data_IF_256254653308
#
_entry.id   IF_256254653308
#
_cell.length_a   1.000
_cell.length_b   1.000
_cell.length_c   1.000
_cell.angle_alpha   90.00
_cell.angle_beta   90.00
_cell.angle_gamma   90.00
#
_symmetry.space_group_name_H-M   'P 1'
#
loop_
_entity.id
_entity.type
_entity.pdbx_description
1 polymer ?
#
# COMPACT_ATOMS: atom_id res chain seq x y z
N UNK A 1 7.50 19.73 -7.52
CA UNK A 1 8.22 19.20 -7.06
C UNK A 1 8.69 18.06 -8.02
N UNK A 2 9.37 17.89 -8.98
CA UNK A 2 9.93 16.96 -9.69
C UNK A 2 11.46 16.60 -8.95
N UNK A 3 10.75 15.26 -7.90
CA UNK A 3 11.73 15.19 -7.44
C UNK A 3 12.96 14.36 -8.37
N UNK A 4 13.47 14.01 -9.04
CA UNK A 4 14.80 13.83 -9.66
C UNK A 4 14.88 12.03 -9.53
N UNK A 5 14.38 11.06 -10.59
CA UNK A 5 14.55 9.85 -10.35
C UNK A 5 15.26 9.27 -9.38
N UNK A 6 16.78 9.27 -9.47
CA UNK A 6 17.65 9.10 -8.37
C UNK A 6 17.26 9.26 -6.83
N UNK A 7 16.41 10.74 -6.79
CA UNK A 7 16.50 11.15 -5.21
C UNK A 7 14.73 9.79 -4.81
N UNK A 8 14.20 9.99 -5.71
CA UNK A 8 12.63 9.09 -5.97
C UNK A 8 13.39 7.44 -5.54
N UNK A 9 14.12 6.91 -6.15
CA UNK A 9 14.83 5.59 -5.61
C UNK A 9 15.63 5.37 -4.11
N UNK A 10 15.94 6.67 -3.87
CA UNK A 10 16.83 6.36 -2.67
C UNK A 10 15.89 6.68 -1.75
N UNK A 11 14.40 6.97 -1.80
CA UNK A 11 13.47 7.07 -1.00
C UNK A 11 12.64 5.58 -1.00
N UNK A 12 12.91 5.31 -1.99
CA UNK A 12 12.10 4.07 -2.03
C UNK A 12 13.08 2.73 -1.74
N UNK A 13 14.06 2.95 -1.59
CA UNK A 13 15.41 2.36 -0.95
C UNK A 13 14.69 2.28 1.02
N UNK A 14 14.66 3.62 1.28
CA UNK A 14 14.93 4.07 2.79
C UNK A 14 13.50 3.35 3.27
N UNK A 15 12.34 3.35 2.27
CA UNK A 15 10.86 2.67 2.33
C UNK A 15 11.38 1.20 2.79
N UNK A 16 11.81 0.67 1.92
CA UNK A 16 12.04 -1.00 1.92
C UNK A 16 11.72 -1.44 3.26
N UNK A 17 12.71 -1.34 4.14
CA UNK A 17 12.32 -1.73 5.58
C UNK A 17 11.45 -1.89 6.29
N UNK A 18 10.89 -0.22 6.23
CA UNK A 18 9.60 -0.15 6.69
C UNK A 18 8.53 -0.75 6.27
N UNK A 19 8.32 -1.44 5.32
CA UNK A 19 7.29 -1.75 4.90
C UNK A 19 7.22 -3.22 5.04
N UNK A 20 8.24 -3.90 5.71
CA UNK A 20 8.33 -5.28 6.27
C UNK A 20 8.14 -5.37 7.75
N UNK A 21 7.47 -4.76 8.27
CA UNK A 21 7.10 -4.84 10.02
C UNK A 21 6.18 -5.51 9.97
N UNK A 22 5.46 -6.37 11.06
CA UNK A 22 4.26 -7.73 11.35
C UNK A 22 3.50 -6.82 10.98
N UNK A 23 2.00 -7.51 10.73
CA UNK A 23 1.31 -7.47 10.36
C UNK A 23 0.26 -6.50 11.31
N UNK A 24 -0.51 -5.48 11.38
CA UNK A 24 -0.98 -4.90 12.40
C UNK A 24 -2.27 -5.43 12.58
N UNK A 25 -1.88 -6.97 13.44
CA UNK A 25 -3.19 -8.02 13.51
C UNK A 25 -4.08 -7.69 14.82
N UNK A 26 -4.03 -6.80 15.86
CA UNK A 26 -4.41 -6.16 17.00
C UNK A 26 -5.41 -5.04 16.30
N UNK A 27 -4.66 -4.30 15.06
CA UNK A 27 -5.46 -2.84 14.94
C UNK A 27 -6.71 -3.49 14.11
N UNK A 28 -6.57 -4.69 13.25
CA UNK A 28 -7.31 -4.87 12.20
C UNK A 28 -8.93 -6.32 12.71
N UNK A 29 -8.15 -6.63 14.19
CA UNK A 29 -9.54 -7.01 14.99
C UNK A 29 -9.83 -6.20 15.80
N UNK A 30 -9.78 -4.78 15.79
CA UNK A 30 -10.60 -4.04 16.46
C UNK A 30 -11.25 -3.44 15.72
N UNK A 31 -10.65 -2.90 14.62
CA UNK A 31 -11.44 -2.68 13.21
C UNK A 31 -12.88 -3.79 13.38
N UNK A 32 -12.75 -4.84 13.12
CA UNK A 32 -13.65 -5.67 12.56
C UNK A 32 -14.82 -5.87 13.90
N UNK A 33 -14.06 -5.29 15.56
CA UNK A 33 -15.41 -5.38 16.52
C UNK A 33 -15.75 -4.06 16.46
N UNK A 34 -15.23 -2.94 16.37
CA UNK A 34 -15.70 -1.60 16.46
C UNK A 34 -16.97 -0.97 15.03
N UNK A 35 -16.34 -2.04 14.30
CA UNK A 35 -17.20 -1.61 12.51
C UNK A 35 -17.81 -2.87 12.43
N UNK A 36 -18.31 -3.96 13.33
CA UNK A 36 -18.95 -5.38 13.25
C UNK A 36 -20.38 -4.91 12.18
N UNK A 37 -21.35 -3.94 12.60
CA UNK A 37 -22.31 -4.02 11.64
C UNK A 37 -22.37 -3.37 10.15
N UNK A 38 -20.89 -2.95 9.85
CA UNK A 38 -20.51 -2.48 8.51
C UNK A 38 -19.46 -3.73 7.37
N UNK A 39 -19.33 -4.62 8.57
CA UNK A 39 -18.55 -5.49 7.74
C UNK A 39 -19.90 -6.75 7.33
N UNK A 40 -19.83 -7.21 6.10
CA UNK A 40 -20.15 -7.84 5.84
C UNK A 40 -19.31 -9.74 6.30
N UNK A 41 -20.47 -10.78 6.48
CA UNK A 41 -19.73 -12.13 6.19
C UNK A 41 -18.37 -12.14 5.80
N UNK A 42 -18.44 -12.08 4.75
CA UNK A 42 -17.52 -12.30 3.56
C UNK A 42 -16.26 -11.62 3.45
N UNK A 43 -16.43 -10.48 4.12
CA UNK A 43 -15.72 -9.25 4.40
C UNK A 43 -14.35 -9.86 5.22
N UNK A 44 -13.06 -9.73 4.00
CA UNK A 44 -11.96 -10.32 4.58
C UNK A 44 -11.04 -8.96 4.70
N UNK A 45 -11.08 -8.30 5.53
CA UNK A 45 -10.04 -7.25 5.99
C UNK A 45 -8.01 -7.15 5.30
N UNK A 46 -8.10 -8.60 6.50
CA UNK A 46 -6.38 -8.93 6.15
C UNK A 46 -6.10 -9.26 4.99
N UNK A 47 -7.40 -10.27 4.06
CA UNK A 47 -7.03 -10.85 2.57
C UNK A 47 -6.97 -9.14 1.74
N UNK A 48 -7.68 -8.52 1.44
CA UNK A 48 -7.51 -7.28 0.98
C UNK A 48 -6.19 -6.60 1.02
N UNK A 49 -6.47 -6.52 2.40
CA UNK A 49 -4.57 -5.94 2.58
C UNK A 49 -3.17 -6.52 2.52
N UNK A 50 -3.50 -7.41 2.63
CA UNK A 50 -2.51 -8.38 1.97
C UNK A 50 -2.33 -8.40 0.38
N UNK A 51 -2.84 -8.61 -0.65
CA UNK A 51 -3.64 -8.33 -2.11
C UNK A 51 -2.72 -6.91 -2.56
N UNK A 52 -3.26 -5.97 -1.63
CA UNK A 52 -2.47 -4.60 -1.89
C UNK A 52 -1.75 -4.46 -1.90
N UNK A 53 -1.06 -4.90 -0.51
CA UNK A 53 0.37 -4.60 0.25
C UNK A 53 1.47 -5.20 -0.59
N UNK A 54 1.04 -6.50 -1.11
CA UNK A 54 2.20 -7.75 -2.38
C UNK A 54 2.25 -6.84 -3.33
N UNK A 55 1.73 -6.17 -3.74
CA UNK A 55 1.60 -5.72 -5.06
C UNK A 55 1.94 -4.60 -4.71
N UNK A 56 2.19 -3.70 -3.61
CA UNK A 56 3.17 -2.78 -3.92
C UNK A 56 4.65 -3.22 -3.64
N UNK A 57 4.57 -4.14 -2.18
CA UNK A 57 6.38 -4.52 -2.34
C UNK A 57 6.73 -5.05 -3.27
N UNK A 58 6.05 -5.77 -4.07
CA UNK A 58 6.43 -6.85 -4.95
C UNK A 58 6.76 -5.66 -6.25
N UNK A 59 6.17 -4.79 -6.32
CA UNK A 59 6.76 -3.80 -7.66
C UNK A 59 7.93 -2.63 -6.94
N UNK A 60 8.03 -3.25 -5.89
CA UNK A 60 8.82 -2.17 -5.19
C UNK A 60 10.48 -2.65 -5.44
N UNK A 61 10.55 -4.07 -5.31
CA UNK A 61 11.36 -5.05 -5.62
C UNK A 61 11.66 -5.11 -6.90
N UNK A 62 10.98 -4.92 -8.17
CA UNK A 62 11.54 -4.75 -9.34
C UNK A 62 12.21 -3.99 -9.76
N UNK A 63 11.89 -3.07 -8.64
CA UNK A 63 12.49 -1.29 -9.23
C UNK A 63 13.82 -1.39 -8.66
N UNK A 64 14.00 -1.44 -7.14
CA UNK A 64 15.00 -1.63 -6.82
C UNK A 64 16.13 -2.56 -7.17
N UNK A 65 15.81 -3.59 -8.06
CA UNK A 65 16.76 -4.74 -8.39
C UNK A 65 17.12 -4.07 -9.88
N UNK A 66 16.69 -3.42 -10.26
CA UNK A 66 17.06 -2.48 -11.90
C UNK A 66 16.06 -3.22 -13.08
N UNK A 67 15.09 -3.73 -12.49
CA UNK A 67 13.86 -4.67 -13.16
C UNK A 67 13.19 -3.81 -13.34
N UNK A 68 13.04 -2.79 -13.91
CA UNK A 68 11.24 -1.52 -13.92
C UNK A 68 10.73 -2.49 -15.18
N UNK A 69 11.93 -2.29 -16.25
CA UNK A 69 11.07 -2.73 -17.24
C UNK A 69 10.40 -4.04 -17.33
N UNK A 70 10.91 -4.83 -16.57
CA UNK A 70 9.59 -6.43 -15.87
C UNK A 70 8.63 -6.67 -15.53
N UNK A 71 8.14 -5.27 -14.53
CA UNK A 71 6.98 -5.40 -14.37
C UNK A 71 6.15 -5.60 -14.89
N UNK A 72 5.19 -6.51 -14.31
CA UNK A 72 3.88 -7.47 -14.86
C UNK A 72 2.82 -5.70 -15.01
N UNK A 73 2.45 -5.84 -16.35
CA UNK A 73 1.22 -4.49 -16.42
C UNK A 73 0.26 -4.35 -15.61
N UNK A 74 -0.46 -5.30 -15.18
CA UNK A 74 -1.46 -5.77 -13.83
C UNK A 74 -1.16 -4.82 -12.88
N UNK A 75 0.01 -5.30 -12.57
CA UNK A 75 0.52 -4.45 -11.01
C UNK A 75 1.08 -2.98 -11.16
N UNK A 76 1.00 -2.52 -12.46
CA UNK A 76 1.23 -1.14 -12.80
C UNK A 76 -0.14 -0.60 -12.74
N UNK A 77 -1.12 -1.19 -13.39
CA UNK A 77 -2.47 -0.56 -13.13
C UNK A 77 -3.04 -0.89 -11.80
N UNK A 78 -2.77 -1.82 -11.09
CA UNK A 78 -3.09 -1.87 -9.40
C UNK A 78 -2.50 -0.49 -8.51
N UNK A 79 -1.60 -0.39 -8.67
CA UNK A 79 -0.86 0.99 -8.11
C UNK A 79 -1.67 1.96 -8.40
N UNK A 80 -2.31 2.53 -9.75
CA UNK A 80 -2.94 3.76 -9.70
C UNK A 80 -4.49 3.56 -8.74
N UNK A 81 -4.83 2.75 -8.27
CA UNK A 81 -5.59 2.44 -7.27
C UNK A 81 -5.70 3.02 -5.84
N UNK A 82 -5.66 3.36 -5.33
CA UNK A 82 -5.63 3.52 -3.37
C UNK A 82 -6.68 2.08 -3.23
N UNK A 83 -6.15 1.99 -1.80
CA UNK A 83 -7.03 0.73 -0.91
C UNK A 83 -8.32 0.75 -1.27
N UNK A 84 -9.13 2.18 -0.82
CA UNK A 84 -10.46 2.35 -0.62
C UNK A 84 -11.17 2.60 -1.43
N UNK A 85 -10.29 3.02 -3.19
CA UNK A 85 -10.93 2.42 -4.17
C UNK A 85 -11.05 1.27 -4.96
N UNK A 86 -10.29 0.58 -4.87
CA UNK A 86 -10.06 -0.85 -5.14
C UNK A 86 -11.13 -1.95 -3.92
N UNK A 87 -11.17 -1.69 -2.87
CA UNK A 87 -12.26 -2.39 -2.09
C UNK A 87 -12.94 -1.17 -1.04
N UNK A 88 -14.22 -1.20 -2.15
CA UNK A 88 -15.01 -0.09 -1.96
C UNK A 88 -15.82 -0.35 -0.46
N UNK A 89 -16.21 -1.50 -0.25
CA UNK A 89 -16.89 -2.30 0.46
C UNK A 89 -15.97 -1.44 2.15
N UNK A 90 -14.93 -1.29 2.12
CA UNK A 90 -13.95 -0.80 3.15
C UNK A 90 -14.17 0.97 3.38
N UNK A 91 -14.39 1.27 2.83
CA UNK A 91 -14.60 3.03 2.49
C UNK A 91 -14.96 3.23 4.12
N UNK A 92 -15.66 3.27 4.75
CA UNK A 92 -16.68 3.35 5.89
C UNK A 92 -15.47 3.78 7.11
N UNK A 93 -14.34 3.21 6.63
CA UNK A 93 -12.80 3.10 7.43
C UNK A 93 -12.02 4.24 7.39
N UNK A 94 -11.97 4.51 6.10
CA UNK A 94 -11.01 5.62 5.03
C UNK A 94 -10.69 6.79 6.48
N UNK A 95 -11.81 7.26 6.57
CA UNK A 95 -11.66 8.58 7.81
C UNK A 95 -11.79 8.03 9.22
N UNK A 96 -11.16 7.01 9.72
CA UNK A 96 -11.36 6.55 10.78
C UNK A 96 -9.85 5.41 11.21
N UNK A 97 -9.22 5.46 10.13
CA UNK A 97 -7.71 4.37 10.24
C UNK A 97 -6.96 5.04 11.15
N UNK A 98 -6.52 6.26 11.20
CA UNK A 98 -5.96 6.87 12.69
C UNK A 98 -6.19 6.89 13.72
N UNK A 99 -7.38 6.12 14.34
CA UNK A 99 -7.54 5.74 15.49
C UNK A 99 -7.01 3.98 15.54
N UNK A 100 -6.18 3.58 14.82
CA UNK A 100 -5.77 2.46 14.87
C UNK A 100 -4.02 2.43 14.56
N UNK A 101 -3.58 2.90 15.27
CA UNK A 101 -1.54 3.65 15.21
C UNK A 101 -0.72 2.41 14.53
N UNK A 102 -0.79 1.07 14.42
CA UNK A 102 -0.18 0.36 14.05
C UNK A 102 -0.89 0.31 12.21
N UNK A 103 -2.01 -0.06 12.09
CA UNK A 103 -2.70 0.06 10.83
C UNK A 103 -2.63 1.09 10.11
N UNK A 104 -2.68 2.48 10.75
CA UNK A 104 -2.33 4.00 9.96
C UNK A 104 -0.92 3.91 9.93
N UNK A 105 -0.11 3.80 10.55
CA UNK A 105 1.67 3.71 10.08
C UNK A 105 1.50 3.05 9.09
N UNK A 106 1.49 1.58 9.18
CA UNK A 106 1.87 1.12 7.91
C UNK A 106 1.02 1.52 6.93
N UNK A 107 -0.18 1.47 6.74
CA UNK A 107 -0.80 1.78 5.53
C UNK A 107 -0.22 3.30 5.11
N UNK A 108 0.25 4.36 6.10
CA UNK A 108 0.65 5.37 5.20
C UNK A 108 2.53 4.87 4.56
N UNK A 109 3.22 3.98 5.23
CA UNK A 109 4.07 3.39 4.80
C UNK A 109 3.77 3.26 3.19
N UNK A 110 3.09 2.07 2.81
CA UNK A 110 2.83 1.70 1.72
C UNK A 110 1.72 2.87 0.65
N UNK A 111 1.34 3.53 1.01
CA UNK A 111 0.69 4.22 0.53
C UNK A 111 1.95 5.83 -0.04
N UNK A 112 2.74 5.59 0.88
CA UNK A 112 3.95 6.34 0.04
C UNK A 112 4.61 6.05 -0.87
N UNK A 113 5.03 4.45 -0.48
CA UNK A 113 5.60 3.84 -1.00
C UNK A 113 4.94 3.41 -2.68
N UNK A 114 3.52 3.37 -2.65
CA UNK A 114 2.63 3.49 -4.07
C UNK A 114 2.88 4.97 -5.01
N UNK A 115 2.54 5.76 -4.31
CA UNK A 115 3.02 7.44 -5.19
C UNK A 115 4.21 7.11 -5.80
N UNK A 116 5.28 7.06 -4.62
CA UNK A 116 6.59 7.07 -5.39
C UNK A 116 6.98 6.19 -6.34
N UNK A 117 6.41 4.89 -6.18
CA UNK A 117 6.55 4.31 -7.36
C UNK A 117 5.69 4.74 -8.92
N UNK A 118 5.06 5.13 -8.29
CA UNK A 118 3.68 5.89 -9.54
C UNK A 118 4.93 7.16 -10.62
N UNK A 119 5.56 8.20 -9.80
CA UNK A 119 6.23 8.76 -10.00
C UNK A 119 7.36 8.19 -10.93
N UNK A 120 8.33 7.02 -10.12
CA UNK A 120 9.47 6.36 -10.42
C UNK A 120 9.50 6.48 -11.98
N UNK A 121 7.82 5.40 -12.20
CA UNK A 121 7.70 4.78 -13.08
C UNK A 121 6.97 5.81 -14.47
N UNK A 122 6.95 6.99 -14.50
CA UNK A 122 5.91 8.24 -14.98
C UNK A 122 7.22 9.06 -15.32
N UNK A 123 8.66 9.24 -14.77
CA UNK A 123 9.96 9.60 -14.83
C UNK A 123 10.34 8.88 -16.43
N UNK A 124 10.45 9.62 -17.18
CA UNK A 124 11.42 9.43 -18.48
C UNK A 124 13.23 9.80 -18.08
N UNK A 125 13.75 9.03 -18.78
CA UNK A 125 15.12 9.01 -18.13
C UNK A 125 15.83 10.55 -19.10
#
# INVERSE_FOLDING_TARGET
MILGKKVIFEELQRLHDSLYQPFPCRDVRNMRKDFKDAFSEDDCLSAALNIYWMNIAGTLSYVLNGKAEKIPFHQINLLRTSFFEQYKQFRFLEKKIENYPLFYRDYMYYEKARKLLLYYLAEKE
#
